data_IF_790216564085
#
_entry.id   IF_790216564085
#
_cell.length_a   1.000
_cell.length_b   1.000
_cell.length_c   1.000
_cell.angle_alpha   90.00
_cell.angle_beta   90.00
_cell.angle_gamma   90.00
#
_symmetry.space_group_name_H-M   'P 1'
#
loop_
_entity.id
_entity.type
_entity.pdbx_description
1 polymer ?
#
# COMPACT_ATOMS: atom_id res chain seq x y z
N UNK A 1 -9.50 -31.81 -56.04
CA UNK A 1 -11.26 -31.97 -56.01
C UNK A 1 -11.80 -31.89 -54.96
N UNK A 2 -12.71 -31.05 -54.87
CA UNK A 2 -13.72 -31.12 -53.45
C UNK A 2 -14.98 -31.93 -53.20
N UNK A 3 -15.32 -32.38 -52.03
CA UNK A 3 -16.48 -32.40 -51.44
C UNK A 3 -16.61 -33.24 -50.59
N UNK A 4 -17.64 -32.98 -49.89
CA UNK A 4 -17.82 -33.17 -47.84
C UNK A 4 -18.92 -34.23 -47.98
N UNK A 5 -19.68 -34.36 -46.81
CA UNK A 5 -19.45 -35.15 -45.97
C UNK A 5 -21.00 -36.56 -45.62
N UNK A 6 -20.74 -37.18 -44.93
CA UNK A 6 -22.24 -37.96 -44.24
C UNK A 6 -21.64 -38.55 -42.61
N UNK A 7 -22.50 -38.45 -41.79
CA UNK A 7 -22.22 -38.87 -40.65
C UNK A 7 -23.00 -40.53 -40.32
N UNK A 8 -22.58 -41.05 -39.29
CA UNK A 8 -23.79 -41.83 -38.68
C UNK A 8 -22.70 -43.75 -37.50
N UNK A 9 -22.87 -42.93 -36.05
CA UNK A 9 -21.92 -43.74 -35.45
C UNK A 9 -23.12 -44.30 -34.57
N UNK A 10 -23.47 -45.60 -34.66
CA UNK A 10 -24.11 -46.39 -33.86
C UNK A 10 -23.93 -46.38 -32.31
N UNK A 11 -24.70 -46.61 -31.24
CA UNK A 11 -24.51 -47.93 -30.59
C UNK A 11 -25.05 -47.73 -29.42
N UNK A 12 -25.80 -48.63 -28.64
CA UNK A 12 -26.42 -49.01 -26.99
C UNK A 12 -26.83 -48.15 -26.53
N UNK A 13 -28.34 -48.79 -25.88
CA UNK A 13 -29.09 -48.55 -24.79
C UNK A 13 -28.74 -48.79 -23.55
N UNK A 14 -28.91 -48.31 -22.45
CA UNK A 14 -29.45 -48.88 -20.95
C UNK A 14 -30.51 -47.73 -20.46
N UNK A 15 -31.70 -48.21 -20.26
CA UNK A 15 -32.71 -46.88 -19.55
C UNK A 15 -32.19 -47.76 -18.03
N UNK A 16 -32.41 -46.97 -17.12
CA UNK A 16 -32.20 -46.96 -15.79
C UNK A 16 -33.29 -45.95 -15.11
N UNK A 17 -34.28 -47.28 -14.85
CA UNK A 17 -35.08 -46.69 -13.80
C UNK A 17 -34.97 -46.46 -12.63
N UNK A 18 -34.61 -44.52 -11.95
CA UNK A 18 -34.57 -44.32 -10.58
C UNK A 18 -35.65 -44.28 -9.59
N UNK A 19 -36.15 -45.30 -9.25
CA UNK A 19 -36.47 -45.67 -8.16
C UNK A 19 -36.05 -44.78 -6.89
N UNK A 20 -35.97 -43.17 -6.46
CA UNK A 20 -35.84 -42.01 -5.97
C UNK A 20 -36.61 -43.02 -4.61
N UNK A 21 -36.12 -43.76 -3.75
CA UNK A 21 -36.57 -43.67 -2.37
C UNK A 21 -36.23 -42.67 -1.38
N UNK A 22 -37.15 -41.91 -1.21
CA UNK A 22 -36.88 -40.08 -0.10
C UNK A 22 -36.94 -40.53 1.18
N UNK A 23 -36.30 -41.78 1.81
CA UNK A 23 -35.97 -41.53 2.89
C UNK A 23 -34.64 -41.71 3.64
N UNK A 24 -33.83 -40.67 4.16
CA UNK A 24 -32.52 -40.27 4.77
C UNK A 24 -31.71 -39.96 3.64
N UNK A 25 -31.79 -38.57 2.75
CA UNK A 25 -31.07 -37.36 2.87
C UNK A 25 -29.90 -36.70 4.15
N UNK A 26 -29.02 -37.12 4.80
CA UNK A 26 -28.40 -36.41 5.22
C UNK A 26 -28.66 -34.98 5.73
N UNK A 27 -28.66 -34.72 7.18
CA UNK A 27 -28.57 -33.06 7.35
C UNK A 27 -28.09 -32.36 6.84
N UNK A 28 -27.77 -31.86 5.69
CA UNK A 28 -27.00 -30.84 5.27
C UNK A 28 -27.61 -29.79 5.50
N UNK A 29 -27.18 -29.10 6.37
CA UNK A 29 -27.84 -27.36 7.25
C UNK A 29 -28.16 -26.80 6.19
N UNK A 30 -29.80 -26.85 6.51
CA UNK A 30 -30.41 -25.79 5.87
C UNK A 30 -30.00 -25.01 6.45
N UNK A 31 -29.91 -23.84 5.66
CA UNK A 31 -29.53 -22.62 6.11
C UNK A 31 -30.82 -21.71 6.03
N UNK A 32 -31.24 -21.67 7.44
CA UNK A 32 -32.59 -21.19 7.48
C UNK A 32 -32.75 -20.21 7.47
N UNK A 33 -33.51 -19.78 5.91
CA UNK A 33 -34.10 -18.95 5.20
C UNK A 33 -35.25 -18.20 5.84
N UNK A 34 -35.25 -17.79 6.70
CA UNK A 34 -35.91 -17.14 7.46
C UNK A 34 -35.72 -15.13 7.57
N UNK A 35 -36.38 -15.00 6.56
CA UNK A 35 -36.65 -13.93 6.46
C UNK A 35 -35.07 -12.61 6.29
N UNK A 36 -34.65 -12.84 5.12
CA UNK A 36 -33.67 -12.27 4.56
C UNK A 36 -33.94 -11.16 3.30
N UNK A 37 -34.83 -10.32 3.55
CA UNK A 37 -35.14 -9.08 2.14
C UNK A 37 -35.92 -7.99 3.06
N UNK A 38 -35.39 -7.76 4.28
CA UNK A 38 -34.92 -6.13 4.82
C UNK A 38 -33.89 -6.11 5.51
N UNK A 39 -32.93 -5.47 4.82
CA UNK A 39 -31.75 -5.14 5.15
C UNK A 39 -31.78 -4.42 6.55
N UNK A 40 -31.37 -5.07 7.98
CA UNK A 40 -32.21 -4.52 9.22
C UNK A 40 -30.73 -3.62 9.16
N UNK A 41 -30.71 -2.46 8.92
CA UNK A 41 -29.69 -1.32 9.12
C UNK A 41 -29.48 -1.21 10.94
N UNK A 42 -30.29 -1.21 11.32
CA UNK A 42 -30.20 -1.69 13.27
C UNK A 42 -29.80 -2.46 13.64
N UNK A 43 -29.38 -4.05 13.19
CA UNK A 43 -29.20 -5.19 13.45
C UNK A 43 -27.65 -5.15 12.90
N UNK A 44 -27.91 -4.28 11.53
CA UNK A 44 -26.08 -4.42 11.06
C UNK A 44 -25.48 -3.01 12.07
N UNK A 45 -26.21 -2.21 12.35
CA UNK A 45 -25.42 -0.78 13.50
C UNK A 45 -24.61 -1.64 14.69
N UNK A 46 -25.55 -2.07 15.30
CA UNK A 46 -25.25 -3.21 16.40
C UNK A 46 -24.47 -4.10 16.87
N UNK A 47 -24.35 -4.72 15.69
CA UNK A 47 -23.21 -5.74 15.24
C UNK A 47 -21.82 -4.91 14.92
N UNK A 48 -21.95 -3.98 13.94
CA UNK A 48 -20.84 -3.06 13.23
C UNK A 48 -20.47 -2.12 15.41
N UNK A 49 -21.06 -1.96 15.93
CA UNK A 49 -20.92 -1.44 17.24
C UNK A 49 -19.42 -1.64 18.09
N UNK A 50 -20.53 -3.05 18.20
CA UNK A 50 -19.68 -4.56 19.04
C UNK A 50 -18.55 -4.79 18.23
N UNK A 51 -18.50 -4.76 17.07
CA UNK A 51 -16.98 -5.05 16.67
C UNK A 51 -16.21 -4.00 16.49
N UNK A 52 -16.66 -2.58 16.31
CA UNK A 52 -15.83 -1.57 16.34
C UNK A 52 -15.24 -1.10 17.99
N UNK A 53 -16.04 -1.62 19.16
CA UNK A 53 -15.63 -1.03 20.04
C UNK A 53 -14.87 -2.74 21.05
N UNK A 54 -14.44 -3.82 20.38
CA UNK A 54 -13.49 -4.69 20.54
C UNK A 54 -12.36 -4.59 19.77
N UNK A 55 -12.38 -3.96 18.46
CA UNK A 55 -11.68 -3.72 17.73
C UNK A 55 -10.10 -3.12 18.22
N UNK A 56 -10.53 -1.71 19.02
CA UNK A 56 -9.20 -0.79 19.68
C UNK A 56 -8.78 -1.83 20.86
N UNK A 57 -9.28 -2.85 21.33
CA UNK A 57 -9.06 -3.11 22.52
C UNK A 57 -8.35 -4.61 21.94
N UNK A 58 -7.90 -4.75 21.04
CA UNK A 58 -7.21 -6.14 20.53
C UNK A 58 -5.92 -5.32 20.00
N UNK A 59 -5.81 -4.37 19.56
CA UNK A 59 -4.92 -3.56 18.48
C UNK A 59 -3.77 -2.89 19.36
N UNK A 60 -4.20 -2.76 20.75
CA UNK A 60 -3.10 -1.86 21.26
C UNK A 60 -1.51 -2.53 21.60
N UNK A 61 -2.02 -3.79 22.14
CA UNK A 61 -0.64 -4.62 22.44
C UNK A 61 0.03 -5.24 20.93
N UNK A 62 -0.62 -5.32 20.05
CA UNK A 62 0.23 -5.69 18.86
C UNK A 62 1.24 -4.77 17.95
N UNK A 63 -0.07 -3.17 17.93
CA UNK A 63 0.49 -1.67 17.40
C UNK A 63 1.69 -1.43 17.80
N UNK A 64 2.32 -1.65 19.50
CA UNK A 64 3.32 -1.10 19.64
C UNK A 64 4.58 -2.25 19.32
N UNK A 65 4.44 -3.30 18.90
CA UNK A 65 5.42 -4.66 19.04
C UNK A 65 5.66 -4.45 17.16
N UNK A 66 5.25 -4.10 16.33
CA UNK A 66 5.12 -3.92 14.98
C UNK A 66 5.13 -2.83 14.70
N UNK A 67 4.89 -1.31 15.25
CA UNK A 67 5.32 -0.09 15.03
C UNK A 67 6.89 0.34 14.17
N UNK A 68 7.93 -0.60 15.02
CA UNK A 68 8.73 -0.07 14.56
C UNK A 68 9.48 -0.68 13.16
N UNK A 69 9.34 -2.02 12.56
CA UNK A 69 9.21 -2.40 11.68
C UNK A 69 8.81 -2.69 10.96
N UNK A 70 7.00 -1.93 10.82
CA UNK A 70 5.97 -1.19 10.22
C UNK A 70 6.48 -0.11 9.51
N UNK A 71 7.21 1.19 10.43
CA UNK A 71 7.09 2.14 10.28
C UNK A 71 8.46 2.15 9.30
N UNK A 72 9.37 1.20 9.86
CA UNK A 72 10.48 1.39 8.86
C UNK A 72 10.57 0.76 7.54
N UNK A 73 9.39 -0.07 6.81
CA UNK A 73 8.64 -0.86 6.02
C UNK A 73 8.00 0.61 5.03
N UNK A 74 7.35 1.11 5.87
CA UNK A 74 6.84 2.31 5.54
C UNK A 74 7.59 3.22 4.85
N UNK A 75 8.80 3.40 5.50
CA UNK A 75 9.98 4.40 5.23
C UNK A 75 10.66 3.77 3.84
N UNK A 76 11.02 2.59 3.62
CA UNK A 76 11.43 2.05 2.74
C UNK A 76 10.20 2.24 1.23
N UNK A 77 9.04 1.72 1.61
CA UNK A 77 7.75 1.86 0.59
C UNK A 77 7.61 3.43 -0.07
N UNK A 78 7.81 4.35 0.74
CA UNK A 78 8.04 5.81 1.08
C UNK A 78 9.09 6.21 -0.09
N UNK A 79 10.19 5.74 0.08
CA UNK A 79 11.33 5.83 -0.67
C UNK A 79 11.21 5.31 -1.77
N UNK A 80 10.73 4.07 -1.99
CA UNK A 80 10.85 3.65 -3.39
C UNK A 80 9.45 4.12 -4.21
N UNK A 81 8.67 4.52 -3.44
CA UNK A 81 7.53 5.26 -4.34
C UNK A 81 7.94 6.64 -4.87
N UNK A 82 8.67 7.65 -3.93
CA UNK A 82 9.02 8.17 -4.06
C UNK A 82 10.49 8.95 -5.52
N UNK A 83 11.08 7.71 -5.61
CA UNK A 83 12.26 7.26 -6.64
C UNK A 83 11.02 7.47 -7.99
N UNK A 84 10.32 6.76 -7.65
CA UNK A 84 9.12 6.58 -9.32
C UNK A 84 8.46 7.72 -9.44
N UNK A 85 7.53 8.48 -8.61
CA UNK A 85 7.31 9.76 -8.61
C UNK A 85 8.33 10.58 -9.35
N UNK A 86 9.58 10.63 -8.60
CA UNK A 86 10.35 11.31 -8.82
C UNK A 86 11.25 11.33 -10.25
N UNK A 87 10.89 10.24 -11.01
CA UNK A 87 11.35 9.39 -12.45
C UNK A 87 10.02 9.91 -13.35
N UNK A 88 8.69 10.34 -12.82
CA UNK A 88 7.38 10.65 -14.02
C UNK A 88 7.63 12.47 -13.63
N UNK A 89 8.26 12.96 -12.37
CA UNK A 89 8.48 14.48 -12.60
C UNK A 89 9.66 14.56 -13.44
N UNK A 90 10.90 14.18 -13.59
CA UNK A 90 12.03 14.18 -14.61
C UNK A 90 11.74 13.86 -16.01
N UNK A 91 10.62 12.96 -16.23
CA UNK A 91 10.55 12.84 -17.74
C UNK A 91 9.32 14.42 -17.78
N UNK A 92 9.03 14.95 -17.63
CA UNK A 92 7.52 15.97 -17.40
C UNK A 92 8.71 17.38 -17.31
N UNK A 93 9.69 17.65 -16.73
CA UNK A 93 10.65 18.63 -16.18
C UNK A 93 11.60 18.49 -17.86
N UNK A 94 12.01 17.45 -17.97
CA UNK A 94 12.92 17.38 -19.25
C UNK A 94 11.92 17.93 -20.93
N UNK A 95 10.64 17.60 -20.87
CA UNK A 95 10.07 18.23 -21.90
C UNK A 95 9.62 19.66 -21.76
N UNK A 96 10.27 20.49 -20.45
CA UNK A 96 10.36 21.60 -20.79
C UNK A 96 11.41 22.30 -20.89
N UNK A 97 12.18 22.79 -21.97
CA UNK A 97 13.44 22.90 -22.19
C UNK A 97 14.52 24.33 -21.13
N UNK A 98 13.04 25.04 -20.78
CA UNK A 98 13.03 26.22 -19.36
C UNK A 98 14.33 25.20 -17.87
N UNK A 99 13.23 24.45 -17.35
CA UNK A 99 13.51 23.61 -16.05
C UNK A 99 14.54 23.34 -15.61
N UNK A 100 15.59 22.74 -16.51
CA UNK A 100 16.75 22.13 -16.13
C UNK A 100 17.51 23.40 -16.16
N UNK A 101 17.98 24.76 -16.99
CA UNK A 101 18.87 25.35 -17.11
C UNK A 101 18.14 26.53 -15.81
N UNK A 102 16.61 26.91 -15.23
CA UNK A 102 16.58 27.53 -14.59
C UNK A 102 16.83 26.79 -13.05
N UNK A 103 16.69 25.52 -12.82
CA UNK A 103 17.32 24.78 -11.97
C UNK A 103 19.18 24.90 -11.55
N UNK A 104 19.46 24.95 -12.27
CA UNK A 104 20.76 24.68 -12.68
C UNK A 104 21.56 26.28 -12.11
N UNK A 105 20.69 27.39 -12.74
CA UNK A 105 20.90 29.01 -12.20
C UNK A 105 20.38 29.28 -10.83
N UNK A 106 19.33 28.89 -10.36
CA UNK A 106 18.55 28.48 -8.86
C UNK A 106 20.02 27.91 -7.77
N UNK A 107 20.60 26.59 -8.72
CA UNK A 107 21.98 26.09 -7.77
C UNK A 107 23.15 26.59 -7.74
N UNK A 108 23.20 27.37 -8.96
CA UNK A 108 24.75 28.03 -8.84
C UNK A 108 24.21 29.34 -7.63
N UNK A 109 23.49 30.28 -8.56
CA UNK A 109 23.04 31.19 -7.50
C UNK A 109 23.42 30.93 -6.04
N UNK A 110 22.37 29.60 -5.53
CA UNK A 110 22.33 29.55 -4.40
C UNK A 110 24.44 28.91 -3.78
N UNK A 111 24.75 28.40 -4.19
CA UNK A 111 25.69 27.67 -4.36
C UNK A 111 26.50 28.57 -3.86
N UNK A 112 26.85 30.11 -4.96
CA UNK A 112 27.56 31.01 -4.91
C UNK A 112 27.32 32.01 -3.67
N UNK A 113 26.18 32.03 -3.62
CA UNK A 113 25.65 33.17 -2.07
C UNK A 113 25.64 32.48 -0.83
N UNK A 114 25.76 30.75 -0.48
CA UNK A 114 25.94 29.75 0.20
C UNK A 114 28.16 29.95 0.39
N UNK A 115 28.32 29.79 -0.41
CA UNK A 115 29.90 29.89 -0.11
C UNK A 115 30.64 31.49 0.10
N UNK A 116 30.30 32.06 -0.49
CA UNK A 116 30.21 33.70 -0.60
C UNK A 116 29.95 33.92 0.93
N UNK A 117 28.15 34.19 1.63
CA UNK A 117 27.56 34.40 3.10
C UNK A 117 28.44 33.55 4.14
N UNK A 118 28.82 31.81 3.71
CA UNK A 118 28.80 31.19 5.10
C UNK A 118 30.36 30.69 4.84
N UNK A 119 30.96 30.91 3.86
CA UNK A 119 32.12 30.74 3.83
C UNK A 119 33.41 32.08 3.83
N UNK A 120 32.54 32.99 3.32
CA UNK A 120 34.02 34.43 3.72
C UNK A 120 34.05 34.78 4.96
N UNK A 121 33.14 34.50 5.89
CA UNK A 121 33.28 35.65 7.09
C UNK A 121 33.94 34.20 8.49
N UNK A 122 34.73 34.26 9.25
CA UNK A 122 34.78 33.62 9.90
C UNK A 122 34.03 33.17 10.86
N UNK A 123 33.57 33.76 11.24
CA UNK A 123 31.88 33.54 12.60
C UNK A 123 31.08 32.93 11.91
N UNK A 124 30.35 33.40 10.59
CA UNK A 124 29.91 32.06 10.15
C UNK A 124 30.27 30.64 10.11
N UNK A 125 31.52 30.68 9.55
CA UNK A 125 32.51 28.80 9.93
C UNK A 125 32.08 28.41 10.73
N UNK A 126 32.34 29.45 12.19
CA UNK A 126 32.90 28.54 13.57
C UNK A 126 31.36 28.44 13.96
N UNK A 127 30.44 29.27 13.57
CA UNK A 127 28.96 28.46 13.83
C UNK A 127 28.37 27.31 13.11
N UNK A 128 29.20 27.48 11.94
CA UNK A 128 28.41 26.14 11.17
C UNK A 128 28.98 24.86 11.63
N UNK A 129 30.31 24.86 12.19
CA UNK A 129 31.38 23.71 12.74
C UNK A 129 30.57 23.35 14.59
N UNK A 130 30.11 24.52 14.96
CA UNK A 130 29.77 24.26 15.95
C UNK A 130 28.10 23.92 16.21
N UNK A 131 27.03 24.11 15.09
CA UNK A 131 26.07 23.66 14.96
C UNK A 131 25.85 22.38 14.34
N UNK A 132 27.10 21.62 13.39
CA UNK A 132 27.09 20.20 13.36
C UNK A 132 27.52 19.71 13.78
N UNK A 133 28.43 19.80 15.03
CA UNK A 133 28.93 19.20 16.26
C UNK A 133 27.98 18.77 17.09
N UNK A 134 27.16 19.65 17.75
CA UNK A 134 25.95 19.81 18.17
C UNK A 134 24.98 18.34 17.46
N UNK A 135 24.34 19.07 16.55
CA UNK A 135 23.78 18.30 15.27
C UNK A 135 24.19 16.81 15.49
N UNK A 136 24.88 16.51 15.14
CA UNK A 136 25.89 15.21 15.32
C UNK A 136 25.94 14.43 16.91
N UNK A 137 26.23 15.26 17.70
CA UNK A 137 25.77 14.62 19.11
C UNK A 137 24.31 14.44 19.17
N UNK A 138 23.91 14.77 18.90
CA UNK A 138 22.18 15.04 19.24
C UNK A 138 21.93 13.74 18.08
N UNK A 139 23.04 13.11 17.29
CA UNK A 139 21.81 12.02 16.23
C UNK A 139 22.80 10.64 16.50
N UNK A 140 24.31 10.58 17.29
CA UNK A 140 24.78 9.63 17.77
C UNK A 140 24.71 9.59 18.93
N UNK A 141 24.25 10.13 20.04
CA UNK A 141 23.90 10.21 21.57
C UNK A 141 25.46 10.70 21.65
N UNK A 142 25.46 11.20 22.72
CA UNK A 142 26.18 11.34 23.96
C UNK A 142 27.06 9.87 23.89
N UNK A 143 28.53 9.53 22.71
CA UNK A 143 29.36 8.58 23.55
C UNK A 143 30.31 8.77 24.38
N UNK A 144 29.18 8.91 25.81
CA UNK A 144 30.27 8.59 27.25
C UNK A 144 28.83 8.08 28.45
#
# INVERSE_FOLDING_TARGET
MASDPETKTTSAKPTVDLDVNSEMSGNLSRLSSNDSTAINVKEIGEKLRDFVDVFPKQFGETFEIYQKPLTTGAIILTALVSVAVADGVLDVLNAIPLVAPLLELIGLGYSVWFAWHYLRYAESRQQLLTNYRQLKQRITGSGD
#
